data_IF_606213059622
#
_entry.id   IF_606213059622
#
_cell.length_a   1.000
_cell.length_b   1.000
_cell.length_c   1.000
_cell.angle_alpha   90.00
_cell.angle_beta   90.00
_cell.angle_gamma   90.00
#
_symmetry.space_group_name_H-M   'P 1'
#
loop_
_entity.id
_entity.type
_entity.pdbx_description
1 polymer ?
#
# COMPACT_ATOMS: atom_id res chain seq x y z
N UNK A 1 32.52 19.88 -24.69
CA UNK A 1 31.42 20.61 -23.83
C UNK A 1 30.51 19.42 -23.63
N UNK A 2 30.20 18.78 -22.12
CA UNK A 2 29.18 17.89 -22.47
C UNK A 2 28.19 18.53 -21.47
N UNK A 3 26.79 18.72 -21.93
CA UNK A 3 25.88 19.66 -21.25
C UNK A 3 25.18 18.42 -20.52
N UNK A 4 25.70 19.07 -18.65
CA UNK A 4 24.40 18.19 -17.72
C UNK A 4 23.59 18.82 -17.57
N UNK A 5 22.96 17.77 -18.34
CA UNK A 5 20.88 18.04 -17.79
C UNK A 5 20.79 17.67 -16.30
N UNK A 6 20.78 18.66 -15.97
CA UNK A 6 20.14 18.90 -14.64
C UNK A 6 18.63 18.63 -14.40
N UNK A 7 17.69 17.61 -14.28
CA UNK A 7 16.87 17.16 -14.03
C UNK A 7 16.11 17.85 -12.75
N UNK A 8 15.40 18.75 -13.06
CA UNK A 8 14.94 19.43 -12.10
C UNK A 8 13.61 18.67 -11.85
N UNK A 9 13.52 18.17 -10.07
CA UNK A 9 12.88 17.70 -9.49
C UNK A 9 11.55 18.67 -8.91
N UNK A 10 10.05 18.97 -9.81
CA UNK A 10 9.43 19.75 -9.74
C UNK A 10 8.82 18.98 -8.47
N UNK A 11 9.21 18.98 -7.35
CA UNK A 11 8.09 19.15 -6.39
C UNK A 11 7.03 19.72 -5.98
N UNK A 12 5.71 19.24 -5.47
CA UNK A 12 4.96 19.88 -4.55
C UNK A 12 3.76 19.80 -5.96
N UNK A 13 2.57 18.87 -5.39
CA UNK A 13 1.56 19.36 -5.69
C UNK A 13 0.80 19.49 -7.12
N UNK A 14 1.22 17.75 -7.30
CA UNK A 14 0.14 16.82 -8.85
C UNK A 14 -1.03 16.42 -7.89
N UNK A 15 -2.28 16.71 -8.33
CA UNK A 15 -3.38 16.07 -7.75
C UNK A 15 -3.44 14.51 -8.17
N UNK A 16 -2.35 14.39 -8.96
CA UNK A 16 -1.95 12.59 -9.80
C UNK A 16 -1.42 11.86 -8.58
N UNK A 17 -0.67 12.66 -7.45
CA UNK A 17 0.51 11.93 -6.39
C UNK A 17 -0.60 10.78 -5.72
N UNK A 18 0.52 9.36 -5.60
CA UNK A 18 -0.85 8.55 -5.02
C UNK A 18 -1.26 9.00 -4.10
N UNK A 19 -0.74 9.72 -2.93
CA UNK A 19 -1.31 9.58 -1.92
C UNK A 19 -2.35 10.66 -1.64
N UNK A 20 -2.36 11.51 -2.81
CA UNK A 20 -4.04 11.68 -2.74
C UNK A 20 -4.85 11.13 -3.78
N UNK A 21 -4.27 10.23 -4.71
CA UNK A 21 -5.14 9.36 -4.84
C UNK A 21 -5.80 8.16 -4.19
N UNK A 22 -5.37 8.07 -3.08
CA UNK A 22 -5.15 7.12 -1.93
C UNK A 22 -6.69 7.66 -1.25
N UNK A 23 -6.11 9.02 -0.67
CA UNK A 23 -7.30 9.77 0.11
C UNK A 23 -8.51 10.00 -0.50
N UNK A 24 -8.52 10.14 -1.74
CA UNK A 24 -9.46 10.32 -3.06
C UNK A 24 -9.92 9.15 -2.19
N UNK A 25 -9.85 8.29 -2.45
CA UNK A 25 -10.81 6.47 -2.74
C UNK A 25 -11.53 6.54 -1.50
N UNK A 26 -10.66 6.88 -0.40
CA UNK A 26 -11.33 6.79 0.91
C UNK A 26 -12.35 7.73 1.20
N UNK A 27 -12.25 9.47 0.94
CA UNK A 27 -13.66 9.90 0.64
C UNK A 27 -14.83 9.69 -0.06
N UNK A 28 -14.42 8.90 -1.21
CA UNK A 28 -15.12 8.13 -1.74
C UNK A 28 -15.90 7.05 -1.39
N UNK A 29 -15.32 6.24 -0.67
CA UNK A 29 -15.75 5.26 0.47
C UNK A 29 -16.82 5.88 1.56
N UNK A 30 -16.15 6.93 2.56
CA UNK A 30 -16.91 8.00 3.62
C UNK A 30 -18.27 8.17 3.02
N UNK A 31 -17.96 8.64 2.29
CA UNK A 31 -19.53 9.20 1.56
C UNK A 31 -20.76 8.33 1.12
N UNK A 32 -20.11 6.73 0.73
CA UNK A 32 -21.09 5.95 0.74
C UNK A 32 -22.43 5.49 1.80
N UNK A 33 -23.46 5.50 1.60
CA UNK A 33 -24.61 5.71 2.38
C UNK A 33 -23.98 4.62 3.15
N UNK A 34 -24.36 3.24 3.21
CA UNK A 34 -23.99 2.35 4.26
C UNK A 34 -22.65 2.29 5.11
N UNK A 35 -21.90 3.44 4.38
CA UNK A 35 -20.94 3.64 5.75
C UNK A 35 -21.14 4.50 6.28
N UNK A 36 -21.62 5.76 6.09
CA UNK A 36 -21.75 7.04 6.39
C UNK A 36 -22.83 7.04 7.50
N UNK A 37 -23.98 6.29 7.63
CA UNK A 37 -24.79 5.67 8.37
C UNK A 37 -24.37 5.01 9.37
N UNK A 38 -23.40 4.24 9.22
CA UNK A 38 -22.97 3.80 10.50
C UNK A 38 -21.24 3.91 11.41
N UNK A 39 -21.54 4.79 12.44
CA UNK A 39 -20.55 5.38 13.32
C UNK A 39 -19.20 4.38 13.05
N UNK A 40 -19.20 3.03 13.04
CA UNK A 40 -17.84 1.71 13.08
C UNK A 40 -17.16 2.22 11.64
N UNK A 41 -18.10 2.30 10.77
CA UNK A 41 -17.65 2.26 9.49
C UNK A 41 -17.37 3.49 9.47
N UNK A 42 -18.43 4.77 9.77
CA UNK A 42 -17.31 5.61 9.68
C UNK A 42 -16.17 6.01 9.69
N UNK A 43 -15.89 5.25 11.04
CA UNK A 43 -14.71 5.84 12.30
C UNK A 43 -13.42 4.85 11.50
N UNK A 44 -13.71 3.88 10.89
CA UNK A 44 -12.69 2.89 10.50
C UNK A 44 -12.41 3.91 8.95
N UNK A 45 -12.75 3.81 8.55
CA UNK A 45 -12.56 5.06 7.30
C UNK A 45 -11.58 5.93 7.66
N UNK A 46 -12.41 7.14 8.74
CA UNK A 46 -11.22 7.69 9.34
C UNK A 46 -10.21 7.89 10.03
N UNK A 47 -10.14 6.74 10.35
CA UNK A 47 -8.88 6.02 10.76
C UNK A 47 -7.61 6.02 9.96
N UNK A 48 -7.77 5.75 8.77
CA UNK A 48 -7.51 4.88 7.78
C UNK A 48 -6.69 6.68 7.09
N UNK A 49 -7.85 7.38 6.74
CA UNK A 49 -7.66 8.42 6.54
C UNK A 49 -6.49 9.34 6.95
N UNK A 50 -6.85 9.30 8.71
CA UNK A 50 -5.72 10.10 9.57
C UNK A 50 -4.25 9.47 9.29
N UNK A 51 -4.31 8.23 9.22
CA UNK A 51 -3.15 7.54 8.85
C UNK A 51 -2.50 7.84 7.59
N UNK A 52 -2.73 7.84 6.84
CA UNK A 52 -2.17 8.47 5.61
C UNK A 52 -2.17 10.37 5.79
N UNK A 53 -2.75 11.14 6.08
CA UNK A 53 -2.44 12.43 6.06
C UNK A 53 -1.02 12.92 7.37
N UNK A 54 -1.19 11.62 8.35
CA UNK A 54 0.08 11.77 9.16
C UNK A 54 1.49 11.41 8.65
N UNK A 55 1.63 11.12 7.36
CA UNK A 55 2.67 10.42 6.90
C UNK A 55 3.04 9.30 8.00
N UNK A 56 1.71 8.62 7.82
CA UNK A 56 1.86 7.23 8.64
C UNK A 56 2.71 6.24 8.17
N UNK A 57 3.47 5.14 8.63
CA UNK A 57 4.20 4.29 8.41
C UNK A 57 3.24 3.80 7.35
N UNK A 58 3.49 3.07 6.00
CA UNK A 58 2.96 2.36 4.94
C UNK A 58 2.12 0.78 5.81
N UNK A 59 3.00 0.20 6.48
CA UNK A 59 2.50 -0.93 7.29
C UNK A 59 1.10 -0.17 8.04
N UNK A 60 1.50 0.49 8.77
CA UNK A 60 -0.07 1.05 9.37
C UNK A 60 -1.26 1.35 8.92
N UNK A 61 -0.84 1.92 7.45
CA UNK A 61 -1.74 2.26 6.14
C UNK A 61 -2.37 0.34 5.80
N UNK A 62 -1.74 -0.66 6.37
CA UNK A 62 -1.96 -1.91 5.63
C UNK A 62 -3.06 -2.00 6.89
N UNK A 63 -2.32 -2.38 7.83
CA UNK A 63 -3.36 -2.69 8.90
C UNK A 63 -4.70 -2.21 8.75
N UNK A 64 -4.83 -0.95 8.64
CA UNK A 64 -5.90 -0.19 8.86
C UNK A 64 -6.88 -0.35 7.98
N UNK A 65 -6.48 -0.95 6.63
CA UNK A 65 -6.95 -1.30 5.24
C UNK A 65 -7.66 -2.83 5.79
N UNK A 66 -6.71 -3.32 6.23
CA UNK A 66 -7.09 -4.44 6.49
C UNK A 66 -8.35 -4.44 7.65
N UNK A 67 -8.45 -3.91 8.77
CA UNK A 67 -9.45 -3.41 9.61
C UNK A 67 -10.77 -2.89 9.00
N UNK A 68 -10.35 -2.02 7.90
CA UNK A 68 -11.43 -0.90 7.20
C UNK A 68 -12.12 -2.88 6.37
N UNK A 69 -11.63 -3.16 5.90
CA UNK A 69 -11.84 -4.74 5.07
C UNK A 69 -12.79 -5.57 6.14
N UNK A 70 -12.29 -5.33 7.32
CA UNK A 70 -13.19 -6.45 8.35
C UNK A 70 -14.90 -5.91 8.70
N UNK A 71 -14.58 -4.68 8.97
CA UNK A 71 -15.73 -3.64 9.43
C UNK A 71 -16.44 -2.97 7.68
N UNK A 72 -16.31 -3.01 7.12
CA UNK A 72 -16.95 -2.40 5.88
C UNK A 72 -17.11 -3.65 5.34
N UNK A 73 -17.07 -4.54 5.23
CA UNK A 73 -16.26 -5.67 4.28
C UNK A 73 -17.97 -5.97 3.27
N UNK A 74 -18.84 -6.34 3.87
CA UNK A 74 -20.48 -5.96 3.54
C UNK A 74 -20.53 -4.93 2.31
N UNK A 75 -20.06 -3.91 2.17
CA UNK A 75 -20.59 -2.57 2.03
C UNK A 75 -19.78 -2.52 0.87
N UNK A 76 -20.11 -1.76 -0.56
CA UNK A 76 -19.14 -1.11 -1.62
C UNK A 76 -17.83 -2.03 -1.89
N UNK A 77 -17.57 -3.32 -2.32
CA UNK A 77 -17.35 -3.98 -2.39
C UNK A 77 -16.21 -3.37 -3.85
N UNK A 78 -16.76 -2.63 -4.75
CA UNK A 78 -15.78 -1.93 -5.63
C UNK A 78 -14.93 -1.26 -5.31
N UNK A 79 -15.09 -0.07 -4.41
CA UNK A 79 -14.30 0.95 -3.54
C UNK A 79 -13.16 0.46 -2.86
N UNK A 80 -13.27 -0.32 -2.13
CA UNK A 80 -12.58 -1.95 -1.39
C UNK A 80 -11.65 -1.79 -1.88
N UNK A 81 -12.01 -2.64 -3.48
CA UNK A 81 -11.57 -3.12 -4.33
C UNK A 81 -10.20 -2.31 -5.20
N UNK A 82 -10.38 -0.78 -5.26
CA UNK A 82 -9.86 0.16 -6.20
C UNK A 82 -8.83 0.55 -4.78
N UNK A 83 -9.12 0.52 -3.90
CA UNK A 83 -8.20 1.18 -2.28
C UNK A 83 -7.41 -0.57 -2.44
N UNK A 84 -7.39 -1.40 -2.32
CA UNK A 84 -6.70 -2.75 -2.13
C UNK A 84 -5.30 -2.58 -3.63
N UNK A 85 -5.97 -2.09 -4.89
CA UNK A 85 -4.95 -2.10 -5.98
C UNK A 85 -4.26 -1.07 -5.70
N UNK A 86 -4.83 0.58 -4.81
CA UNK A 86 -3.89 1.01 -4.74
C UNK A 86 -3.03 0.90 -4.34
N UNK A 87 -3.01 0.68 -2.66
CA UNK A 87 -2.14 -0.26 -1.72
C UNK A 87 -1.18 -1.07 -2.12
N UNK A 88 -1.54 -2.21 -2.80
CA UNK A 88 -0.72 -3.28 -3.48
C UNK A 88 0.32 -2.78 -4.50
N UNK A 89 0.10 -1.54 -5.29
CA UNK A 89 0.82 -0.98 -6.59
C UNK A 89 2.08 0.12 -5.69
N UNK A 90 1.57 0.38 -4.10
CA UNK A 90 1.94 1.78 -3.71
C UNK A 90 2.86 1.44 -2.65
N UNK A 91 2.65 0.61 -1.64
CA UNK A 91 3.24 -0.22 -0.39
C UNK A 91 4.55 -1.28 -1.30
N UNK A 92 5.67 -1.28 -0.78
CA UNK A 92 6.76 -2.04 -1.29
C UNK A 92 7.25 -2.81 0.21
N UNK A 93 7.40 -3.72 0.18
CA UNK A 93 7.86 -4.71 1.34
C UNK A 93 8.67 -5.71 1.07
N UNK A 94 10.25 -5.59 1.70
CA UNK A 94 11.47 -5.90 1.72
C UNK A 94 11.79 -7.57 2.51
N UNK A 95 11.38 -8.78 1.70
CA UNK A 95 11.13 -9.96 2.13
C UNK A 95 12.69 -10.47 2.49
N UNK A 96 12.97 -10.55 3.20
CA UNK A 96 14.85 -10.96 4.00
C UNK A 96 15.57 -10.45 2.65
N UNK A 97 16.71 -11.31 1.68
CA UNK A 97 17.64 -11.11 0.73
C UNK A 97 17.05 -11.10 -0.43
N UNK A 98 15.61 -10.98 -0.89
CA UNK A 98 14.93 -10.93 -2.15
C UNK A 98 14.80 -9.57 -2.55
N UNK A 99 14.92 -8.91 -2.26
CA UNK A 99 14.80 -7.33 -2.35
C UNK A 99 13.39 -6.73 -2.04
N UNK A 100 13.18 -5.28 -2.33
CA UNK A 100 11.98 -4.66 -2.49
C UNK A 100 11.01 -5.48 -3.21
N UNK A 101 9.85 -5.79 -3.06
CA UNK A 101 9.14 -6.29 -3.70
C UNK A 101 7.32 -5.88 -3.45
N UNK A 102 6.37 -5.34 -4.08
CA UNK A 102 5.02 -4.95 -4.28
C UNK A 102 4.66 -5.99 -3.34
N UNK A 103 3.74 -5.25 -2.47
CA UNK A 103 2.65 -5.94 -1.55
C UNK A 103 2.01 -6.38 -2.30
N UNK A 104 1.69 -7.75 -2.05
CA UNK A 104 0.21 -8.92 -2.51
C UNK A 104 -0.95 -9.25 -1.20
N UNK A 105 -1.74 -8.94 -1.23
CA UNK A 105 -2.66 -8.96 -0.36
C UNK A 105 -3.82 -10.53 -0.59
N UNK A 106 -3.16 -11.61 0.37
CA UNK A 106 -4.24 -12.55 0.14
C UNK A 106 -5.22 -12.75 0.23
N UNK A 107 -6.40 -13.49 0.05
CA UNK A 107 -7.90 -14.48 0.52
C UNK A 107 -7.02 -15.31 1.47
N UNK A 108 -7.58 -15.20 3.25
CA UNK A 108 -7.27 -16.34 3.63
C UNK A 108 -7.59 -17.59 3.14
N UNK A 109 -8.72 -17.86 2.58
CA UNK A 109 -8.73 -19.07 1.91
C UNK A 109 -9.10 -19.16 0.89
N UNK A 110 -8.32 -19.96 -0.21
CA UNK A 110 -8.63 -19.84 -1.42
C UNK A 110 -9.59 -20.72 -2.37
N UNK A 111 -10.29 -22.04 -1.64
CA UNK A 111 -10.94 -23.04 -1.85
C UNK A 111 -12.58 -22.73 -2.52
N UNK A 112 -12.68 -21.49 -2.41
CA UNK A 112 -13.44 -21.27 -2.73
C UNK A 112 -14.40 -19.70 -3.66
N UNK A 113 -14.17 -20.27 -4.92
CA UNK A 113 -13.70 -19.02 -6.33
C UNK A 113 -14.47 -18.32 -6.60
N UNK A 114 -15.64 -17.64 -6.93
CA UNK A 114 -16.52 -17.87 -7.57
C UNK A 114 -17.49 -16.29 -7.04
N UNK A 115 -18.11 -16.53 -6.03
CA UNK A 115 -18.91 -15.85 -5.19
C UNK A 115 -18.98 -15.12 -3.78
N UNK A 116 -18.16 -15.92 -3.18
CA UNK A 116 -17.90 -15.90 -1.90
C UNK A 116 -16.59 -14.83 -1.53
N UNK A 117 -15.94 -14.12 -2.73
CA UNK A 117 -14.56 -13.24 -2.60
C UNK A 117 -14.91 -11.92 -2.07
N UNK A 118 -16.28 -11.28 -2.45
CA UNK A 118 -17.06 -10.39 -1.52
C UNK A 118 -16.63 -9.96 0.15
N UNK A 119 -17.22 -11.47 0.25
CA UNK A 119 -16.94 -11.53 2.02
C UNK A 119 -15.71 -11.98 2.68
N UNK A 120 -14.89 -12.41 2.10
CA UNK A 120 -13.62 -12.61 2.82
C UNK A 120 -13.06 -11.74 2.95
N UNK A 121 -11.97 -12.06 4.58
CA UNK A 121 -11.02 -11.07 5.20
C UNK A 121 -9.90 -10.72 4.18
N UNK A 122 -9.62 -9.75 3.92
CA UNK A 122 -8.26 -10.02 3.37
C UNK A 122 -6.88 -10.08 4.49
N UNK A 123 -6.15 -10.41 4.21
CA UNK A 123 -4.79 -10.56 4.92
C UNK A 123 -3.57 -10.63 4.75
N UNK A 124 -2.55 -10.19 5.35
CA UNK A 124 -1.21 -10.13 4.82
C UNK A 124 -0.94 -11.68 4.46
N UNK A 125 -0.21 -11.68 2.83
CA UNK A 125 0.16 -13.02 2.70
C UNK A 125 0.83 -13.51 3.18
N UNK A 126 0.99 -15.18 4.12
CA UNK A 126 1.96 -15.62 4.99
C UNK A 126 3.63 -15.41 3.93
N UNK A 127 4.04 -14.54 3.98
CA UNK A 127 5.72 -14.00 3.74
C UNK A 127 6.47 -15.50 4.45
N UNK A 128 7.27 -15.77 4.12
CA UNK A 128 8.54 -16.90 4.94
C UNK A 128 9.16 -15.99 5.72
N UNK A 129 8.35 -15.60 7.14
CA UNK A 129 8.82 -14.80 8.01
C UNK A 129 7.51 -14.36 9.31
N UNK A 130 8.11 -13.65 9.87
CA UNK A 130 6.87 -12.67 11.05
C UNK A 130 7.17 -11.72 10.46
N UNK A 131 5.68 -11.28 9.96
CA UNK A 131 5.36 -9.82 9.59
C UNK A 131 5.65 -8.86 10.35
N UNK A 132 6.29 -8.95 11.26
CA UNK A 132 6.40 -8.38 12.57
C UNK A 132 8.13 -7.38 12.24
N UNK A 133 8.72 -8.07 11.67
CA UNK A 133 10.04 -7.38 11.14
C UNK A 133 10.34 -7.06 9.82
N UNK A 134 9.30 -7.40 9.19
CA UNK A 134 9.52 -6.99 7.51
C UNK A 134 9.40 -5.53 7.44
N UNK A 135 10.58 -4.91 6.80
CA UNK A 135 10.43 -3.63 5.87
C UNK A 135 8.73 -3.28 5.70
N UNK A 136 8.64 -2.32 5.47
CA UNK A 136 7.15 -1.75 4.70
C UNK A 136 7.39 -0.11 4.66
N UNK A 137 7.45 -0.06 2.95
CA UNK A 137 7.70 1.26 2.72
C UNK A 137 6.43 2.02 2.08
N UNK A 138 5.99 3.32 1.51
CA UNK A 138 5.59 3.88 0.25
C UNK A 138 6.44 3.77 -0.69
N UNK A 139 6.42 3.39 -1.79
CA UNK A 139 6.75 3.30 -3.21
C UNK A 139 6.82 4.96 -3.67
N UNK A 140 6.41 5.81 -3.01
CA UNK A 140 6.50 7.00 -3.54
C UNK A 140 7.13 7.98 -2.31
N UNK A 141 7.85 7.12 -1.54
CA UNK A 141 8.49 7.84 -0.36
C UNK A 141 9.81 7.64 -0.31
N UNK A 142 9.79 7.35 -1.70
CA UNK A 142 11.59 6.88 -1.69
C UNK A 142 11.51 5.03 -1.43
N UNK A 143 11.84 4.29 -2.39
CA UNK A 143 12.35 3.15 -1.64
C UNK A 143 13.78 3.30 -1.91
N UNK A 144 14.05 2.93 -0.29
CA UNK A 144 15.61 2.95 -0.10
C UNK A 144 16.35 2.36 -0.94
N UNK A 145 17.29 2.93 -2.21
CA UNK A 145 17.95 2.66 -3.30
C UNK A 145 18.89 1.15 -2.42
N UNK A 146 18.48 0.02 -2.85
CA UNK A 146 19.80 -1.20 -2.70
C UNK A 146 21.17 -0.52 -3.40
N UNK A 147 21.84 -0.04 -2.61
CA UNK A 147 23.12 0.11 -3.01
C UNK A 147 23.91 -1.11 -3.15
N UNK A 148 24.40 -1.37 -3.84
CA UNK A 148 25.64 -2.52 -4.64
C UNK A 148 24.65 -3.32 -5.81
N UNK A 149 24.87 -3.23 -7.22
CA UNK A 149 26.50 -3.95 -7.48
C UNK A 149 27.05 -2.84 -8.41
N UNK A 150 27.77 -1.84 -7.65
CA UNK A 150 29.17 -1.59 -8.76
C UNK A 150 30.40 -1.52 -8.34
N UNK A 151 30.32 -2.44 -7.34
CA UNK A 151 31.77 -2.68 -6.68
C UNK A 151 32.34 -4.15 -6.64
N UNK A 152 32.55 -5.19 -7.99
CA UNK A 152 32.89 -6.15 -8.11
C UNK A 152 33.50 -6.72 -9.46
N UNK A 153 33.76 -5.51 -10.27
CA UNK A 153 34.88 -5.20 -11.51
C UNK A 153 36.27 -5.36 -11.40
N UNK A 154 37.02 -4.91 -10.06
CA UNK A 154 38.50 -3.95 -10.55
C UNK A 154 39.22 -4.63 -9.28
N UNK A 155 38.80 -5.88 -9.19
CA UNK A 155 40.39 -6.54 -8.62
C UNK A 155 40.78 -7.99 -9.26
N UNK A 156 40.30 -8.68 -10.23
CA UNK A 156 40.54 -9.34 -10.97
C UNK A 156 41.68 -8.94 -11.64
N UNK A 157 41.83 -7.69 -12.35
CA UNK A 157 42.86 -7.36 -13.38
C UNK A 157 43.48 -6.34 -12.67
N UNK A 158 44.67 -6.43 -11.48
CA UNK A 158 45.78 -5.69 -10.86
C UNK A 158 46.35 -6.94 -10.86
#
# INVERSE_FOLDING_TARGET
MTLTTTQSSSSLTSTQHPHFVGLAQLRSLLAHEDVASDSAKSDAVLDMIAILLRQGNARNAVEAFCDLKKVCGSVCYMAQFRLRNWLEKQVMVRTGDAGWQPLELGFGDFRRLVQAYRHKEWEWQEAAGSWENIEVVFAWSGVPEVMEQAEAEEAVAA
#
